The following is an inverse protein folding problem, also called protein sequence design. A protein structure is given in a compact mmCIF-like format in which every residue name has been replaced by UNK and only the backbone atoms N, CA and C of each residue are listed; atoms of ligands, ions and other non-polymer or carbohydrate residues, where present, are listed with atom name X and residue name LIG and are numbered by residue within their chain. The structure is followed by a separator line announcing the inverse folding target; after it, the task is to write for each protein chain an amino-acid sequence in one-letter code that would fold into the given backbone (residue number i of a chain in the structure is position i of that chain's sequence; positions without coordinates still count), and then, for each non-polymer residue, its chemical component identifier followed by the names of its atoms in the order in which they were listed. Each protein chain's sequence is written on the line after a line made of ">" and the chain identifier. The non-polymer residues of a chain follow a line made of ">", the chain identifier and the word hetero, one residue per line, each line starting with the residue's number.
data_IF_758044347546
#
_entry.id   IF_758044347546
#
_cell.length_a   1.000
_cell.length_b   1.000
_cell.length_c   1.000
_cell.angle_alpha   90.00
_cell.angle_beta   90.00
_cell.angle_gamma   90.00
#
_symmetry.space_group_name_H-M   'P 1'
#
loop_
_entity.id
_entity.type
_entity.pdbx_description
1 polymer ?
#
# COMPACT_ATOMS: atom_id res chain seq x y z
N UNK A 1 -11.81 11.08 -1.06
CA UNK A 1 -10.84 11.68 -0.56
C UNK A 1 -11.02 12.90 0.78
N UNK A 2 -11.26 14.10 0.15
CA UNK A 2 -11.57 15.08 0.94
C UNK A 2 -12.66 14.77 2.55
N UNK A 3 -12.86 13.93 2.37
CA UNK A 3 -14.06 13.30 3.58
C UNK A 3 -13.55 11.46 4.01
N UNK A 4 -12.17 11.20 3.76
CA UNK A 4 -11.92 9.98 4.57
C UNK A 4 -10.79 10.43 5.39
N UNK A 5 -9.93 11.02 5.33
CA UNK A 5 -8.66 11.42 6.26
C UNK A 5 -8.28 12.72 5.62
N UNK A 6 -7.85 13.44 4.67
CA UNK A 6 -7.14 14.73 4.41
C UNK A 6 -8.59 15.66 3.72
N UNK A 7 -8.90 16.58 4.89
CA UNK A 7 -9.95 17.41 4.75
C UNK A 7 -9.43 18.70 4.20
N UNK A 8 -9.75 18.64 3.42
CA UNK A 8 -9.36 20.18 2.58
C UNK A 8 -10.32 21.52 3.02
N UNK A 9 -9.42 22.69 3.49
CA UNK A 9 -10.29 23.54 4.10
C UNK A 9 -11.02 24.85 3.60
N UNK A 10 -10.56 24.48 1.78
CA UNK A 10 -11.33 25.21 0.82
C UNK A 10 -12.41 24.23 0.36
N UNK A 11 -12.68 22.83 0.91
CA UNK A 11 -13.56 22.37 0.07
C UNK A 11 -15.38 22.44 0.79
N UNK A 12 -16.35 22.35 -0.37
CA UNK A 12 -17.81 22.54 0.45
C UNK A 12 -18.27 22.01 1.66
N UNK A 13 -17.47 20.29 1.60
CA UNK A 13 -17.60 19.64 2.54
C UNK A 13 -16.80 19.92 4.06
N UNK A 14 -16.19 20.97 4.06
CA UNK A 14 -14.98 21.28 5.65
C UNK A 14 -16.34 21.91 5.99
N UNK A 15 -15.79 20.80 8.11
CA UNK A 15 -16.47 21.60 8.97
C UNK A 15 -15.43 21.25 10.36
N UNK A 16 -15.29 22.40 10.51
CA UNK A 16 -14.52 22.89 11.44
C UNK A 16 -14.96 21.56 12.98
N UNK A 17 -15.93 21.21 12.87
CA UNK A 17 -16.77 20.61 14.07
C UNK A 17 -16.12 19.00 14.06
N UNK A 18 -16.00 18.46 12.39
CA UNK A 18 -15.42 16.96 12.41
C UNK A 18 -13.94 17.15 11.81
N UNK A 19 -13.17 17.88 12.43
CA UNK A 19 -11.68 18.13 12.21
C UNK A 19 -10.94 17.75 13.54
N UNK A 20 -9.70 16.81 13.48
CA UNK A 20 -9.12 16.69 14.18
C UNK A 20 -8.82 18.09 15.12
N UNK A 21 -8.62 17.83 16.51
CA UNK A 21 -8.15 18.93 17.56
C UNK A 21 -6.81 18.67 18.09
N UNK A 22 -5.68 19.27 18.36
CA UNK A 22 -4.48 19.50 19.16
C UNK A 22 -4.91 19.94 20.95
N UNK A 23 -4.17 19.52 21.63
CA UNK A 23 -4.53 19.49 23.40
C UNK A 23 -4.73 21.37 23.40
N UNK A 24 -4.56 22.05 22.65
CA UNK A 24 -4.34 23.38 22.87
C UNK A 24 -5.76 24.04 21.52
N UNK A 25 -7.01 22.85 21.63
CA UNK A 25 -8.47 22.94 20.71
C UNK A 25 -7.55 23.67 19.10
N UNK A 26 -6.64 23.81 18.57
CA UNK A 26 -6.05 24.10 17.24
C UNK A 26 -6.62 23.17 16.09
N UNK A 27 -7.03 23.26 15.03
CA UNK A 27 -7.49 22.33 14.22
C UNK A 27 -5.67 22.39 13.25
N UNK A 28 -4.99 21.44 13.53
CA UNK A 28 -3.74 21.06 12.88
C UNK A 28 -3.37 21.63 11.38
N UNK A 29 -2.86 22.10 10.53
CA UNK A 29 -2.46 21.82 8.70
C UNK A 29 -1.35 21.05 8.60
N UNK A 30 -1.77 20.00 7.88
CA UNK A 30 -1.17 19.09 7.60
C UNK A 30 -0.15 19.31 6.21
N UNK A 31 -0.26 18.94 4.97
CA UNK A 31 0.36 19.45 4.08
C UNK A 31 -0.36 20.25 3.14
N UNK A 32 0.03 20.67 2.01
CA UNK A 32 -0.53 21.48 0.59
C UNK A 32 -0.47 20.27 -0.24
N UNK A 33 -1.82 20.21 -0.97
CA UNK A 33 -1.87 19.11 -1.99
C UNK A 33 -2.51 20.05 -2.90
N UNK A 34 -2.83 19.35 -4.12
CA UNK A 34 -3.42 19.98 -5.35
C UNK A 34 -4.78 20.66 -4.95
N UNK A 35 -5.56 20.13 -3.65
CA UNK A 35 -6.71 20.99 -3.06
C UNK A 35 -6.45 22.04 -2.76
N UNK A 36 -5.39 22.19 -1.98
CA UNK A 36 -4.84 23.46 -1.36
C UNK A 36 -4.51 22.94 0.33
N UNK A 37 -4.77 23.82 1.31
CA UNK A 37 -4.71 23.40 2.76
C UNK A 37 -5.34 22.42 3.09
N UNK A 38 -4.77 21.27 3.69
CA UNK A 38 -5.63 20.38 4.11
C UNK A 38 -5.39 20.27 6.33
N UNK A 39 -6.59 19.99 6.63
CA UNK A 39 -6.20 19.43 7.82
C UNK A 39 -6.71 17.94 7.57
N UNK A 40 -7.13 17.56 9.03
CA UNK A 40 -7.61 15.80 9.28
C UNK A 40 -9.02 15.51 9.83
N UNK A 41 -10.13 14.92 9.03
CA UNK A 41 -11.15 14.70 9.45
C UNK A 41 -10.90 13.52 10.25
N UNK A 42 -11.41 13.68 12.14
CA UNK A 42 -11.34 12.81 12.63
C UNK A 42 -11.91 11.19 11.82
N UNK A 43 -11.36 10.21 11.99
CA UNK A 43 -11.32 9.25 11.81
C UNK A 43 -12.71 8.28 12.40
N UNK A 44 -13.02 8.89 14.11
CA UNK A 44 -14.32 9.06 14.40
C UNK A 44 -16.14 9.12 13.45
N UNK A 45 -15.45 10.23 12.51
CA UNK A 45 -16.36 10.23 11.19
C UNK A 45 -16.14 9.87 10.05
N UNK A 46 -15.50 9.39 9.86
CA UNK A 46 -15.11 8.63 8.43
C UNK A 46 -16.14 7.17 8.41
N UNK A 47 -16.33 6.61 8.86
CA UNK A 47 -17.39 5.13 8.41
C UNK A 47 -19.17 5.90 8.09
N UNK A 48 -19.28 7.41 8.97
CA UNK A 48 -20.42 8.12 8.40
C UNK A 48 -20.41 8.15 6.53
N UNK A 49 -18.91 8.85 6.56
CA UNK A 49 -18.77 9.66 5.27
C UNK A 49 -18.52 8.18 3.85
N UNK A 50 -17.84 7.40 4.64
CA UNK A 50 -17.91 6.21 3.51
C UNK A 50 -19.37 5.77 3.61
N UNK A 51 -19.94 5.47 4.44
CA UNK A 51 -21.67 4.61 4.60
C UNK A 51 -22.55 5.81 3.12
N UNK A 52 -22.82 6.67 3.51
CA UNK A 52 -23.28 7.88 2.62
C UNK A 52 -22.95 7.83 1.49
N UNK A 53 -21.31 8.13 1.19
CA UNK A 53 -21.08 7.95 -0.21
C UNK A 53 -21.43 7.06 -0.88
N UNK A 54 -20.65 5.58 -0.14
CA UNK A 54 -21.45 4.27 -0.89
C UNK A 54 -22.95 4.16 -1.43
N UNK A 55 -23.48 4.38 -0.35
CA UNK A 55 -25.08 4.57 -0.94
C UNK A 55 -25.62 5.41 -1.38
N UNK A 56 -24.69 6.66 -1.87
CA UNK A 56 -25.55 7.45 -3.27
C UNK A 56 -24.54 6.88 -4.05
N UNK A 57 -23.66 6.16 -4.38
CA UNK A 57 -23.22 5.50 -5.62
C UNK A 57 -23.69 4.65 -5.98
N UNK A 58 -24.92 3.90 -5.16
CA UNK A 58 -25.71 2.67 -5.18
C UNK A 58 -26.92 3.35 -5.79
N UNK A 59 -27.72 4.31 -5.47
CA UNK A 59 -28.89 5.20 -5.43
C UNK A 59 -28.52 5.35 -7.30
N UNK A 60 -27.64 6.05 -7.93
CA UNK A 60 -27.05 6.31 -9.30
C UNK A 60 -27.25 5.16 -9.77
N UNK A 61 -27.44 4.03 -9.37
CA UNK A 61 -27.28 2.85 -10.33
C UNK A 61 -25.90 2.32 -10.65
N UNK A 62 -25.35 3.15 -10.39
CA UNK A 62 -23.81 2.20 -10.03
C UNK A 62 -23.20 1.10 -9.35
N UNK A 63 -22.78 -0.23 -10.11
CA UNK A 63 -22.35 -1.77 -8.93
C UNK A 63 -20.53 -1.41 -9.02
N UNK A 64 -20.50 -1.94 -7.91
CA UNK A 64 -19.02 -1.70 -7.60
C UNK A 64 -18.57 -3.23 -7.24
N UNK A 65 -17.38 -3.92 -7.68
CA UNK A 65 -16.83 -5.11 -7.42
C UNK A 65 -15.74 -4.93 -6.53
N UNK A 66 -14.94 -3.41 -6.59
CA UNK A 66 -14.02 -2.82 -5.73
C UNK A 66 -13.93 -1.45 -5.12
N UNK A 67 -13.23 -0.88 -4.30
CA UNK A 67 -13.35 0.33 -3.91
C UNK A 67 -11.64 0.60 -3.60
N UNK A 68 -11.67 1.58 -3.44
CA UNK A 68 -10.36 2.18 -3.15
C UNK A 68 -10.52 3.32 -2.15
N UNK A 69 -10.10 3.41 -0.75
CA UNK A 69 -10.02 4.06 0.32
C UNK A 69 -8.46 5.07 0.69
N UNK A 70 -8.52 6.23 -0.20
CA UNK A 70 -7.47 6.50 -0.45
C UNK A 70 -6.44 7.23 1.03
N UNK A 71 -5.57 7.21 1.24
CA UNK A 71 -5.11 7.51 2.49
C UNK A 71 -5.38 6.79 3.76
N UNK A 72 -5.66 5.95 3.95
CA UNK A 72 -5.98 5.32 5.03
C UNK A 72 -4.52 4.42 5.59
N UNK A 73 -4.25 3.81 4.45
CA UNK A 73 -3.32 2.93 5.22
C UNK A 73 -2.03 3.22 4.80
N UNK A 74 -1.70 4.20 4.33
CA UNK A 74 0.24 4.87 4.35
C UNK A 74 0.48 6.18 5.29
N UNK A 75 -0.76 6.35 6.07
CA UNK A 75 -0.41 7.24 7.52
C UNK A 75 -0.34 6.44 9.13
N UNK A 76 0.61 7.05 9.45
CA UNK A 76 0.14 6.76 11.08
C UNK A 76 -1.34 7.01 11.55
N UNK A 77 -1.75 6.54 12.62
CA UNK A 77 -3.18 6.94 13.61
C UNK A 77 -2.69 8.56 13.44
N UNK A 78 -4.10 9.12 13.82
CA UNK A 78 -4.17 9.88 13.93
C UNK A 78 -4.47 10.27 15.33
N UNK A 79 -4.40 11.37 16.23
CA UNK A 79 -5.28 11.59 17.24
C UNK A 79 -5.93 12.63 17.23
N UNK A 80 -7.02 12.86 18.31
CA UNK A 80 -7.87 13.77 18.18
C UNK A 80 -8.36 14.56 19.80
N UNK A 81 -8.19 15.85 20.16
CA UNK A 81 -8.27 15.98 21.93
C UNK A 81 -9.94 17.07 21.84
N UNK A 82 -10.38 16.69 20.76
CA UNK A 82 -11.95 17.46 20.65
C UNK A 82 -12.88 17.05 21.68
N UNK A 83 -12.99 17.73 22.98
CA UNK A 83 -14.20 16.83 23.44
C UNK A 83 -15.54 16.28 23.14
N UNK A 84 -16.06 16.60 21.85
CA UNK A 84 -17.13 15.53 20.75
C UNK A 84 -16.55 14.32 20.87
N UNK A 85 -15.43 14.20 20.43
CA UNK A 85 -15.18 13.34 19.23
C UNK A 85 -13.58 12.70 19.52
N UNK A 86 -13.49 12.77 20.67
CA UNK A 86 -11.57 12.10 21.40
C UNK A 86 -11.27 11.10 20.73
N UNK A 87 -10.03 10.72 20.36
CA UNK A 87 -9.80 9.54 19.67
C UNK A 87 -8.34 9.77 19.53
N UNK A 88 -7.75 8.19 20.13
CA UNK A 88 -6.70 7.51 20.06
C UNK A 88 -6.41 7.38 18.77
N UNK A 89 -5.04 7.36 18.55
CA UNK A 89 -4.50 6.26 17.76
C UNK A 89 -5.07 5.02 17.32
N UNK A 90 -4.84 4.35 18.21
CA UNK A 90 -5.57 2.90 18.01
C UNK A 90 -7.29 2.91 17.71
N UNK A 91 -7.56 3.87 17.86
CA UNK A 91 -9.10 4.07 17.62
C UNK A 91 -9.74 4.89 16.83
N UNK A 92 -8.59 5.34 15.87
CA UNK A 92 -8.68 5.98 14.75
C UNK A 92 -8.56 4.49 13.37
N UNK A 93 -7.00 3.43 13.76
CA UNK A 93 -7.26 2.31 13.25
C UNK A 93 -8.67 1.46 13.17
N UNK A 94 -8.97 1.33 14.19
CA UNK A 94 -10.58 0.52 14.80
C UNK A 94 -11.32 1.93 13.63
N UNK A 95 -11.28 2.54 13.44
CA UNK A 95 -12.66 3.39 12.89
C UNK A 95 -12.38 3.28 11.19
N UNK A 96 -11.11 3.31 11.08
CA UNK A 96 -10.60 3.05 9.52
C UNK A 96 -10.70 2.18 9.13
N UNK A 97 -10.94 0.39 9.96
CA UNK A 97 -10.67 -0.54 9.85
C UNK A 97 -12.92 -0.79 9.44
N UNK A 98 -13.16 -0.60 10.21
CA UNK A 98 -14.74 -0.31 10.27
C UNK A 98 -15.54 0.27 8.53
N UNK A 99 -14.54 1.01 8.01
CA UNK A 99 -14.36 1.36 6.79
C UNK A 99 -14.62 0.39 5.78
N UNK A 100 -13.43 -0.47 5.83
CA UNK A 100 -13.19 -1.46 5.27
C UNK A 100 -14.59 -2.88 5.37
N UNK A 101 -14.63 -3.07 6.53
CA UNK A 101 -15.24 -4.55 6.89
C UNK A 101 -16.74 -3.50 6.43
N UNK A 102 -17.14 -2.37 6.23
CA UNK A 102 -18.28 -1.62 6.19
C UNK A 102 -18.45 -2.24 4.32
N UNK A 103 -17.40 -1.77 3.73
CA UNK A 103 -17.23 -2.33 1.80
C UNK A 103 -17.34 -3.83 1.67
N UNK A 104 -16.85 -4.57 2.73
CA UNK A 104 -17.12 -6.28 2.74
C UNK A 104 -18.46 -6.50 2.72
N UNK A 105 -19.01 -5.64 3.99
CA UNK A 105 -20.53 -6.42 4.12
C UNK A 105 -21.17 -6.28 3.07
N UNK A 106 -20.91 -4.68 2.09
CA UNK A 106 -21.85 -4.61 0.69
C UNK A 106 -21.20 -5.26 -0.38
N UNK A 107 -20.42 -6.86 -0.07
CA UNK A 107 -20.19 -7.23 -1.58
C UNK A 107 -18.76 -6.34 -2.17
N UNK A 108 -18.52 -5.26 -1.43
CA UNK A 108 -17.16 -4.77 -2.31
C UNK A 108 -15.74 -4.51 -1.79
N UNK A 109 -14.86 -5.08 -2.27
CA UNK A 109 -13.41 -5.37 -2.30
C UNK A 109 -12.69 -4.10 -2.18
N UNK A 110 -12.37 -4.18 -0.40
CA UNK A 110 -11.50 -2.46 -0.18
C UNK A 110 -10.23 -3.07 -0.64
N UNK A 111 -9.63 -1.79 -0.93
CA UNK A 111 -8.28 -1.62 -1.05
C UNK A 111 -8.35 0.25 -0.67
N UNK A 112 -6.21 -0.31 -0.16
CA UNK A 112 -6.13 1.25 0.19
C UNK A 112 -4.41 1.66 -0.50
N UNK A 113 -3.37 2.52 -0.09
CA UNK A 113 -2.36 2.72 -0.14
C UNK A 113 -1.39 1.73 -0.29
N UNK A 114 -1.04 1.39 1.21
CA UNK A 114 0.40 0.46 1.30
C UNK A 114 -0.54 -0.65 2.35
N UNK A 115 0.50 -1.45 3.06
CA UNK A 115 -0.05 -2.56 3.52
C UNK A 115 0.01 -2.11 5.11
N UNK A 116 -0.43 -3.01 6.03
CA UNK A 116 -0.43 -2.41 7.85
C UNK A 116 -1.87 -3.60 8.12
N UNK A 117 -0.48 -3.93 9.44
CA UNK A 117 -1.32 -4.96 10.36
C UNK A 117 -2.52 -4.88 11.25
N UNK A 118 -3.50 -3.55 11.07
CA UNK A 118 -4.54 -3.45 11.43
C UNK A 118 -5.66 -3.75 10.30
N UNK A 119 -5.05 -3.11 9.17
CA UNK A 119 -6.07 -3.34 8.20
C UNK A 119 -6.55 -5.21 7.56
N UNK A 120 -5.22 -5.97 8.02
CA UNK A 120 -5.66 -7.53 7.43
C UNK A 120 -6.90 -7.82 7.42
N UNK A 121 -7.80 -7.77 8.67
CA UNK A 121 -8.88 -8.65 8.64
C UNK A 121 -9.70 -8.22 7.57
N UNK A 122 -9.97 -6.90 6.91
CA UNK A 122 -10.56 -6.27 6.01
C UNK A 122 -10.18 -5.79 4.61
N UNK A 123 -8.63 -5.41 4.46
CA UNK A 123 -7.93 -5.18 3.39
C UNK A 123 -7.74 -6.29 2.12
N UNK A 124 -8.12 -6.63 1.01
CA UNK A 124 -8.00 -7.22 -0.03
C UNK A 124 -6.75 -6.98 -0.93
N UNK A 125 -6.21 -5.66 -1.22
CA UNK A 125 -5.68 -5.29 -1.89
C UNK A 125 -4.98 -3.89 -1.55
N UNK A 126 -3.53 -3.87 -1.34
CA UNK A 126 -2.88 -2.80 -1.45
C UNK A 126 -2.22 -1.55 -3.03
N UNK A 127 -2.07 -0.86 -2.80
CA UNK A 127 -1.48 -0.03 -3.91
C UNK A 127 0.39 -0.89 -3.95
N UNK A 128 0.95 0.07 -2.89
CA UNK A 128 2.09 -0.25 -3.25
C UNK A 128 2.66 -1.46 -1.78
N UNK A 129 3.77 -1.95 -2.65
CA UNK A 129 4.30 -3.50 -1.42
C UNK A 129 5.23 -2.60 -0.47
N UNK A 130 5.51 -3.26 0.35
CA UNK A 130 6.02 -3.21 1.88
C UNK A 130 7.46 -2.30 1.73
N UNK A 131 7.71 -2.27 0.73
CA UNK A 131 9.25 -1.57 0.16
C UNK A 131 9.60 -0.36 -0.63
N UNK A 132 8.38 0.26 -0.97
CA UNK A 132 8.50 1.26 -1.65
C UNK A 132 8.66 2.61 -1.44
N UNK A 133 8.23 2.54 -0.61
CA UNK A 133 8.93 3.80 0.20
C UNK A 133 10.50 3.66 1.04
N UNK A 134 10.73 2.34 1.28
CA UNK A 134 12.11 2.41 1.24
C UNK A 134 13.15 2.30 0.57
N UNK A 135 12.40 2.51 -0.91
CA UNK A 135 13.37 2.75 -2.05
C UNK A 135 13.74 3.86 -2.22
N UNK A 136 14.79 4.21 -1.56
CA UNK A 136 15.27 5.93 -1.72
C UNK A 136 15.53 5.89 -3.49
N UNK A 137 15.94 7.34 -4.00
CA UNK A 137 16.14 7.63 -5.23
C UNK A 137 17.44 7.28 -5.36
N UNK A 138 17.74 6.81 -6.63
CA UNK A 138 19.35 6.68 -7.41
C UNK A 138 20.62 7.35 -6.85
N UNK A 139 21.58 6.57 -6.04
CA UNK A 139 22.68 7.35 -5.47
C UNK A 139 22.61 8.04 -3.96
N UNK A 140 20.91 7.26 -3.47
CA UNK A 140 20.60 7.83 -2.16
C UNK A 140 21.46 6.61 -1.38
N UNK A 141 22.35 6.42 -0.56
CA UNK A 141 22.79 5.55 0.75
C UNK A 141 21.51 4.65 0.81
N UNK A 142 21.11 3.38 0.83
CA UNK A 142 20.18 2.37 2.20
C UNK A 142 20.84 3.06 3.39
N UNK A 143 19.63 2.90 4.02
CA UNK A 143 19.71 2.53 5.40
C UNK A 143 19.11 0.96 6.14
N UNK A 144 19.65 0.37 5.93
CA UNK A 144 19.92 -1.31 5.96
C UNK A 144 19.55 -2.10 5.11
N UNK A 145 18.57 -3.14 5.21
CA UNK A 145 18.45 -4.64 4.04
C UNK A 145 16.95 -4.73 4.77
N UNK A 146 16.42 -4.41 3.47
CA UNK A 146 14.99 -4.80 3.48
C UNK A 146 14.50 -6.61 4.11
N UNK A 147 13.85 -6.82 4.84
CA UNK A 147 13.39 -8.00 5.80
C UNK A 147 11.99 -8.02 5.31
N UNK A 148 11.26 -9.07 4.47
CA UNK A 148 9.61 -9.37 4.23
C UNK A 148 9.13 -9.77 5.42
N UNK A 149 9.19 -9.16 6.96
CA UNK A 149 8.47 -9.33 7.77
C UNK A 149 6.80 -9.54 7.87
N UNK A 150 6.60 -8.39 7.55
CA UNK A 150 4.99 -8.22 7.09
C UNK A 150 4.73 -10.09 5.60
N UNK A 151 5.22 -9.96 4.74
CA UNK A 151 4.79 -11.18 4.33
C UNK A 151 5.01 -12.55 4.85
N UNK A 152 6.59 -12.88 5.69
CA UNK A 152 6.60 -13.57 6.64
C UNK A 152 5.20 -13.63 7.74
N UNK A 153 4.48 -13.19 8.19
CA UNK A 153 3.02 -13.01 8.81
C UNK A 153 1.27 -13.18 8.05
N UNK A 154 1.69 -12.26 7.02
CA UNK A 154 0.62 -11.97 5.96
C UNK A 154 0.36 -12.00 5.01
N UNK A 155 1.30 -13.01 4.11
CA UNK A 155 1.51 -12.84 2.87
C UNK A 155 0.34 -13.43 2.03
N UNK A 156 -0.18 -14.61 2.68
CA UNK A 156 -1.54 -14.78 2.16
C UNK A 156 -2.65 -14.11 2.21
N UNK A 157 -3.13 -12.93 2.93
CA UNK A 157 -3.64 -12.35 3.67
C UNK A 157 -4.01 -10.70 2.31
N UNK A 158 -2.92 -10.67 1.90
CA UNK A 158 -3.29 -9.26 0.91
C UNK A 158 -2.54 -8.94 -0.24
N UNK A 159 -2.99 -9.11 -1.36
CA UNK A 159 -2.64 -8.51 -2.61
C UNK A 159 -1.60 -7.56 -2.86
N UNK A 160 -0.13 -7.85 -3.00
CA UNK A 160 0.90 -6.76 -2.68
C UNK A 160 1.55 -6.49 -4.38
N UNK A 161 1.23 -5.52 -4.95
CA UNK A 161 1.83 -5.33 -6.44
C UNK A 161 3.52 -4.86 -6.06
N UNK A 162 4.19 -4.74 -7.13
CA UNK A 162 5.35 -4.40 -6.74
C UNK A 162 5.64 -3.67 -8.31
N UNK A 163 6.42 -2.53 -8.25
CA UNK A 163 6.34 -1.73 -9.59
C UNK A 163 7.47 -2.65 -10.81
N UNK A 164 7.21 -3.24 -11.62
CA UNK A 164 8.04 -3.72 -12.44
C UNK A 164 8.43 -3.40 -13.74
N UNK A 165 8.51 -1.41 -13.61
CA UNK A 165 9.48 -1.13 -14.74
C UNK A 165 10.40 -0.26 -13.46
N UNK A 166 10.30 -0.46 -12.62
CA UNK A 166 11.51 0.45 -11.78
C UNK A 166 13.28 -0.66 -11.89
N UNK A 167 13.63 -0.30 -12.79
CA UNK A 167 15.10 -0.56 -12.47
C UNK A 167 15.84 0.10 -12.28
N UNK A 168 16.94 0.21 -10.95
CA UNK A 168 18.20 1.22 -11.49
C UNK A 168 19.41 -0.20 -11.05
N UNK A 169 20.70 0.25 -11.13
CA UNK A 169 21.57 -0.37 -11.17
C UNK A 169 22.22 -0.61 -9.18
N UNK A 170 20.79 -0.29 -8.50
CA UNK A 170 21.10 -0.73 -7.44
C UNK A 170 20.30 -1.54 -6.66
N UNK A 171 19.07 -1.29 -7.75
CA UNK A 171 16.98 -1.79 -7.32
C UNK A 171 16.62 -2.33 -7.92
N UNK A 172 16.17 -3.89 -8.11
CA UNK A 172 15.39 -4.62 -9.16
C UNK A 172 14.42 -4.78 -7.99
N UNK A 173 13.18 -4.46 -8.85
CA UNK A 173 11.78 -4.20 -7.95
C UNK A 173 10.76 -5.80 -8.77
N UNK A 174 11.54 -6.21 -9.62
CA UNK A 174 10.91 -7.90 -10.50
C UNK A 174 12.03 -8.42 -9.46
N UNK A 175 12.89 -8.26 -8.82
CA UNK A 175 13.48 -9.15 -7.57
C UNK A 175 12.66 -9.32 -6.38
N UNK A 176 12.57 -8.20 -6.05
CA UNK A 176 11.76 -7.98 -4.76
C UNK A 176 10.58 -8.75 -4.72
N UNK A 177 9.53 -8.48 -6.17
CA UNK A 177 8.30 -9.23 -5.98
C UNK A 177 8.57 -10.44 -6.04
N UNK A 178 9.98 -11.16 -7.08
CA UNK A 178 10.05 -12.97 -6.96
C UNK A 178 10.22 -13.45 -5.38
N UNK A 179 10.70 -12.78 -4.95
CA UNK A 179 11.56 -12.84 -3.31
C UNK A 179 10.18 -12.73 -2.24
N UNK A 180 9.32 -11.91 -2.67
CA UNK A 180 8.10 -11.49 -1.93
C UNK A 180 6.70 -12.18 -2.86
N UNK A 181 6.90 -13.27 -3.74
CA UNK A 181 5.25 -14.03 -3.95
C UNK A 181 4.96 -12.80 -4.86
N UNK A 182 5.18 -11.42 -4.58
CA UNK A 182 4.19 -10.88 -5.10
C UNK A 182 3.33 -10.11 -6.16
N UNK A 183 2.49 -9.38 -6.75
CA UNK A 183 2.01 -8.97 -7.99
C UNK A 183 2.34 -8.59 -8.83
N UNK A 184 2.49 -8.15 -10.15
CA UNK A 184 2.95 -7.48 -10.78
C UNK A 184 2.64 -6.27 -11.13
N UNK A 185 2.84 -4.76 -11.22
CA UNK A 185 2.36 -4.02 -11.26
C UNK A 185 3.36 -3.17 -12.46
N UNK A 186 2.54 -2.51 -13.65
CA UNK A 186 3.73 -1.59 -14.62
C UNK A 186 2.17 0.18 -14.20
N UNK A 187 3.57 0.84 -13.88
CA UNK A 187 3.47 2.51 -13.18
C UNK A 187 3.12 3.41 -14.45
N UNK A 188 3.91 3.13 -15.79
CA UNK A 188 4.48 3.58 -16.85
C UNK A 188 3.46 4.63 -17.08
N UNK A 189 2.01 3.73 -17.24
CA UNK A 189 1.01 4.10 -18.25
C UNK A 189 0.12 4.99 -17.09
N UNK A 190 0.34 4.77 -15.65
CA UNK A 190 -0.59 5.75 -15.02
C UNK A 190 -0.75 7.25 -15.38
N UNK A 191 -2.32 7.66 -15.06
CA UNK A 191 -2.41 8.54 -15.32
C UNK A 191 -1.79 9.48 -14.41
N UNK A 192 -1.01 9.59 -13.57
CA UNK A 192 -0.01 10.39 -12.38
C UNK A 192 1.49 10.50 -13.51
N UNK A 193 1.65 12.10 -14.04
CA UNK A 193 2.55 12.43 -14.43
C UNK A 193 3.61 12.28 -13.40
N UNK A 194 4.98 12.31 -13.44
CA UNK A 194 5.93 11.98 -12.28
C UNK A 194 5.95 13.58 -11.87
N UNK A 195 5.14 13.54 -10.42
CA UNK A 195 4.76 14.79 -9.84
C UNK A 195 6.21 15.03 -8.69
N UNK A 196 7.10 15.91 -9.01
CA UNK A 196 8.42 15.97 -7.83
C UNK A 196 9.55 14.87 -8.18
N UNK A 197 9.48 14.16 -9.28
CA UNK A 197 10.70 13.11 -8.83
C UNK A 197 10.36 11.92 -8.18
N UNK A 198 9.07 11.66 -7.37
CA UNK A 198 8.66 10.18 -6.66
C UNK A 198 9.05 9.38 -7.80
N UNK A 199 8.54 8.93 -9.06
CA UNK A 199 9.06 8.18 -9.67
C UNK A 199 10.19 8.26 -10.58
N UNK A 200 10.84 8.17 -10.28
CA UNK A 200 12.35 8.21 -11.45
C UNK A 200 12.00 7.93 -12.91
N UNK A 201 12.10 8.36 -14.05
CA UNK A 201 11.92 8.40 -15.25
C UNK A 201 13.33 7.38 -15.97
N UNK A 202 13.99 7.01 -14.51
CA UNK A 202 14.98 5.70 -15.49
C UNK A 202 14.64 5.01 -16.01
N UNK A 203 13.43 4.57 -16.57
CA UNK A 203 12.67 3.29 -16.60
C UNK A 203 13.42 3.28 -18.12
N UNK A 204 15.16 2.16 -18.45
CA UNK A 204 15.03 2.23 -19.41
C UNK A 204 14.75 1.52 -20.08
N UNK A 205 13.83 0.14 -19.72
CA UNK A 205 12.89 -0.49 -20.29
C UNK A 205 11.77 -0.62 -20.85
N UNK A 206 12.44 -1.98 -22.22
CA UNK A 206 10.92 -1.38 -23.71
C UNK A 206 9.86 -1.98 -22.44
N UNK A 207 8.81 -1.45 -23.47
CA UNK A 207 7.80 -2.30 -23.01
C UNK A 207 7.38 -3.61 -22.81
N UNK A 208 7.90 -4.16 -24.48
CA UNK A 208 8.06 -5.37 -24.36
C UNK A 208 9.03 -6.12 -23.33
N UNK A 209 10.03 -5.49 -22.81
CA UNK A 209 10.84 -6.18 -21.73
C UNK A 209 10.26 -6.39 -20.23
N UNK A 210 9.53 -5.08 -20.48
CA UNK A 210 8.89 -4.86 -18.90
C UNK A 210 7.70 -5.94 -18.91
N UNK A 211 6.41 -6.05 -19.88
CA UNK A 211 5.85 -7.95 -20.48
C UNK A 211 6.29 -8.61 -19.67
N UNK A 212 7.43 -9.07 -20.49
CA UNK A 212 8.60 -10.39 -20.45
C UNK A 212 9.05 -10.63 -19.13
N UNK A 213 9.60 -9.31 -18.11
CA UNK A 213 9.35 -9.26 -16.70
C UNK A 213 8.59 -10.09 -15.45
N UNK A 214 7.07 -9.32 -15.99
CA UNK A 214 6.49 -9.33 -15.13
C UNK A 214 5.27 -10.76 -15.57
N UNK A 215 6.02 -11.66 -17.03
CA UNK A 215 4.98 -12.66 -17.00
C UNK A 215 6.17 -13.82 -15.96
N UNK A 216 6.98 -13.80 -15.36
CA UNK A 216 8.12 -14.24 -14.40
C UNK A 216 7.22 -14.45 -13.34
N UNK A 217 6.92 -13.06 -12.88
CA UNK A 217 6.19 -12.57 -11.07
C UNK A 217 4.33 -13.31 -11.56
N UNK A 218 4.10 -12.70 -12.63
CA UNK A 218 2.65 -13.40 -12.64
C UNK A 218 2.20 -14.95 -12.63
N UNK A 219 3.69 -15.67 -12.81
CA UNK A 219 3.40 -17.01 -13.13
C UNK A 219 3.88 -17.65 -11.53
N UNK A 220 4.77 -17.23 -11.39
CA UNK A 220 4.90 -17.40 -9.44
C UNK A 220 3.75 -16.75 -8.46
N UNK A 221 2.97 -15.68 -8.70
CA UNK A 221 2.33 -14.87 -7.80
C UNK A 221 1.02 -15.97 -8.17
N UNK A 222 0.64 -16.16 -9.12
CA UNK A 222 -0.50 -17.03 -9.53
C UNK A 222 -0.42 -18.70 -8.40
N UNK A 223 0.76 -19.07 -8.49
CA UNK A 223 0.75 -20.39 -7.95
C UNK A 223 1.08 -20.02 -6.25
N UNK A 224 1.60 -18.77 -5.30
CA UNK A 224 1.96 -18.79 -4.14
C UNK A 224 0.88 -17.50 -3.58
N UNK A 225 -0.40 -16.71 -4.04
CA UNK A 225 -0.98 -15.61 -3.95
C UNK A 225 -1.54 -16.24 -2.44
N UNK A 226 -2.04 -17.24 -2.57
CA UNK A 226 -2.85 -17.66 -1.26
C UNK A 226 -1.72 -18.59 -0.47
N UNK A 227 -0.15 -18.95 -0.35
CA UNK A 227 0.23 -19.42 0.34
C UNK A 227 0.88 -18.68 1.84
N UNK A 228 1.21 -19.23 2.37
CA UNK A 228 2.04 -18.77 3.81
C UNK A 228 3.34 -18.64 3.11
N UNK A 229 4.18 -17.38 3.58
CA UNK A 229 5.74 -17.51 3.47
C UNK A 229 6.13 -17.88 4.74
N UNK A 230 7.04 -18.81 4.38
CA UNK A 230 6.89 -19.67 5.95
C UNK A 230 8.64 -19.18 6.68
N UNK A 231 9.52 -19.07 5.12
CA UNK A 231 10.47 -18.55 5.60
C UNK A 231 11.54 -17.30 4.73
N UNK A 232 12.09 -16.97 5.34
CA UNK A 232 13.37 -16.36 4.57
C UNK A 232 14.85 -16.17 5.16
N UNK A 233 15.65 -16.42 4.58
CA UNK A 233 17.01 -16.12 4.98
C UNK A 233 18.08 -15.94 3.79
N UNK A 234 19.06 -15.27 4.53
CA UNK A 234 19.87 -14.21 3.87
C UNK A 234 21.12 -15.16 3.67
N UNK A 235 21.66 -16.29 2.33
CA UNK A 235 21.84 -17.14 2.29
C UNK A 235 23.77 -17.37 2.98
N UNK A 236 23.75 -17.76 3.84
CA UNK A 236 24.96 -17.76 4.34
C UNK A 236 25.70 -16.56 4.83
N UNK A 237 24.54 -15.87 5.36
CA UNK A 237 24.66 -14.52 5.87
C UNK A 237 25.41 -13.31 4.80
N UNK A 238 24.81 -13.63 3.36
CA UNK A 238 24.98 -12.79 2.50
C UNK A 238 23.36 -12.05 1.99
N UNK A 239 23.51 -10.48 2.54
CA UNK A 239 22.30 -9.91 2.35
C UNK A 239 21.71 -9.70 0.96
N UNK A 240 22.60 -9.97 0.10
CA UNK A 240 22.82 -9.89 -1.16
C UNK A 240 21.81 -11.23 -2.01
N UNK A 241 22.32 -12.62 -1.67
CA UNK A 241 21.64 -13.44 -1.89
C UNK A 241 20.70 -13.86 -0.94
N UNK A 242 19.61 -13.67 -1.17
CA UNK A 242 18.12 -14.22 -0.22
C UNK A 242 17.31 -15.11 -0.53
N UNK A 243 16.70 -16.03 0.10
CA UNK A 243 16.05 -16.93 -0.08
C UNK A 243 14.86 -17.20 0.66
N UNK A 244 13.61 -17.43 -0.23
CA UNK A 244 12.28 -17.53 0.47
C UNK A 244 11.40 -18.99 0.42
N UNK A 245 10.93 -19.39 1.12
CA UNK A 245 9.79 -20.58 0.56
C UNK A 245 8.52 -20.24 1.19
N UNK A 246 7.70 -21.08 0.36
CA UNK A 246 6.19 -20.93 0.85
C UNK A 246 5.11 -22.01 0.91
N UNK A 247 3.88 -22.05 1.75
CA UNK A 247 3.59 -23.60 2.06
C UNK A 247 3.33 -24.75 1.17
N UNK A 248 3.37 -24.12 0.22
CA UNK A 248 3.00 -25.10 -1.13
C UNK A 248 4.62 -26.06 -1.27
N UNK A 249 5.66 -25.18 -1.20
CA UNK A 249 6.83 -25.98 -1.24
C UNK A 249 7.78 -24.93 -1.71
N UNK A 250 6.94 -24.13 -2.51
CA UNK A 250 7.48 -23.38 -3.51
C UNK A 250 8.56 -22.44 -3.03
N UNK A 251 10.17 -22.05 -3.33
CA UNK A 251 10.98 -21.41 -3.12
C UNK A 251 11.22 -20.43 -4.42
N UNK A 252 12.13 -19.13 -3.59
CA UNK A 252 12.69 -18.67 -4.85
C UNK A 252 14.31 -17.81 -3.92
N UNK A 253 14.91 -17.97 -4.59
CA UNK A 253 16.04 -17.78 -4.49
C UNK A 253 16.55 -16.82 -5.33
N UNK A 254 16.66 -15.25 -5.10
CA UNK A 254 17.55 -13.75 -5.36
C UNK A 254 18.79 -13.57 -5.17
N UNK A 255 19.64 -13.31 -6.12
CA UNK A 255 21.43 -13.03 -5.92
C UNK A 255 20.92 -11.27 -6.44
N UNK A 256 20.93 -10.07 -5.71
CA UNK A 256 20.80 -8.97 -6.30
C UNK A 256 22.22 -8.27 -6.98
N UNK A 257 23.25 -9.17 -6.34
CA UNK A 257 24.15 -8.76 -7.07
C UNK A 257 24.68 -9.53 -8.60
N UNK A 258 24.41 -10.33 -8.77
CA UNK A 258 24.32 -10.59 -10.32
C UNK A 258 22.84 -10.31 -11.18
N UNK A 259 22.15 -10.09 -10.33
CA UNK A 259 20.31 -9.63 -10.86
C UNK A 259 20.21 -10.92 -11.77
N UNK A 260 20.16 -12.23 -11.16
CA UNK A 260 19.31 -13.23 -11.13
C UNK A 260 18.87 -14.28 -10.23
N UNK A 261 18.15 -14.93 -10.72
CA UNK A 261 16.73 -15.77 -9.50
C UNK A 261 16.72 -16.97 -10.19
N UNK A 262 16.10 -17.77 -8.87
CA UNK A 262 15.82 -19.02 -9.66
C UNK A 262 14.69 -19.50 -8.75
N UNK A 263 13.84 -19.91 -9.22
CA UNK A 263 12.60 -20.75 -8.70
C UNK A 263 12.91 -21.92 -8.63
N UNK A 264 12.47 -22.98 -7.22
CA UNK A 264 12.49 -24.54 -7.42
C UNK A 264 11.50 -24.85 -6.43
N UNK A 265 11.07 -25.96 -6.08
CA UNK A 265 10.12 -26.87 -5.56
C UNK A 265 10.96 -27.59 -4.58
N UNK A 266 10.70 -27.40 -3.03
CA UNK A 266 11.45 -28.39 -2.09
C UNK A 266 10.40 -29.43 -2.00
#
# INVERSE_FOLDING_TARGET
>A
HDQYRDFYKAAPSFDENYACRLPDGSIPEHQRWAGGPQSYLCATQAPYYVKRNFTEIKKHGIRLDGAYLDVFTCNEGDECDNPEHRMTRRECYEFRGRCFEYLLSQGILPSSEEVSDWAVPSLVFCHYAPYDFMMKKPGTPKEGVPVPLYNLVYHDCVIQPWMMDKVSEAEDYMLYALLNGGAPYLIRDAAYPNIDGAFDDNVTLSRKEEIERSKAVTELHKQVAKCEMLHHEMVNGDYMVQETTFSDGTGVRVDFRKQTYQIFHK
#
